data_IF_144228748806
#
_entry.id   IF_144228748806
#
_cell.length_a   1.000
_cell.length_b   1.000
_cell.length_c   1.000
_cell.angle_alpha   90.00
_cell.angle_beta   90.00
_cell.angle_gamma   90.00
#
_symmetry.space_group_name_H-M   'P 1'
#
loop_
_entity.id
_entity.type
_entity.pdbx_description
1 polymer ?
#
# COMPACT_ATOMS: atom_id res chain seq x y z
N UNK A 1 -0.74 8.21 -4.54
CA UNK A 1 0.49 8.10 -3.26
C UNK A 1 -0.20 8.39 -1.99
N UNK A 2 -0.29 9.41 -2.03
CA UNK A 2 -0.97 10.33 -0.62
C UNK A 2 -2.09 9.34 0.19
N UNK A 3 -2.69 8.66 -0.51
CA UNK A 3 -3.97 7.74 0.80
C UNK A 3 -3.41 7.11 1.49
N UNK A 4 -2.97 7.07 2.53
CA UNK A 4 -2.94 6.62 4.10
C UNK A 4 -1.11 6.59 4.03
N UNK A 5 -0.45 7.43 3.04
CA UNK A 5 0.88 7.74 3.41
C UNK A 5 1.44 9.08 3.53
N UNK A 6 1.92 9.21 4.69
CA UNK A 6 2.36 11.12 4.65
C UNK A 6 3.26 11.48 3.36
N UNK A 7 3.47 12.52 3.18
CA UNK A 7 3.98 13.60 2.20
C UNK A 7 5.31 13.50 2.05
N UNK A 8 6.03 13.66 2.94
CA UNK A 8 7.44 13.52 3.77
C UNK A 8 7.89 12.01 2.98
N UNK A 9 7.57 10.62 2.96
CA UNK A 9 7.51 9.16 2.50
C UNK A 9 7.11 9.60 1.11
N UNK A 10 6.36 10.52 0.38
CA UNK A 10 6.10 10.03 -0.87
C UNK A 10 7.41 10.77 -2.05
N UNK A 11 7.22 11.71 -1.48
CA UNK A 11 8.31 13.26 -2.74
C UNK A 11 8.77 12.04 -3.13
N UNK A 12 10.26 11.28 -2.36
CA UNK A 12 11.16 10.89 -3.09
C UNK A 12 11.00 9.51 -4.56
N UNK A 13 9.38 8.92 -3.59
CA UNK A 13 9.39 7.67 -4.45
C UNK A 13 8.12 8.44 -5.39
N UNK A 14 7.13 9.69 -5.50
CA UNK A 14 6.70 10.32 -6.76
C UNK A 14 7.84 10.80 -8.10
N UNK A 15 8.97 11.35 -7.05
CA UNK A 15 9.83 11.69 -8.40
C UNK A 15 10.16 10.56 -9.08
N UNK A 16 10.59 9.26 -8.55
CA UNK A 16 11.23 8.61 -9.29
C UNK A 16 10.59 7.89 -9.98
N UNK A 17 8.97 7.80 -9.83
CA UNK A 17 7.98 7.08 -10.13
C UNK A 17 7.11 8.36 -11.71
N UNK A 18 7.50 9.86 -11.74
CA UNK A 18 7.29 10.65 -12.82
C UNK A 18 8.72 10.68 -13.59
N UNK A 19 10.02 10.54 -13.11
CA UNK A 19 10.84 10.13 -14.11
C UNK A 19 10.41 9.10 -15.41
N UNK A 20 9.90 8.04 -13.95
CA UNK A 20 9.88 6.85 -15.12
C UNK A 20 8.67 6.56 -16.04
N UNK A 21 7.31 6.94 -15.06
CA UNK A 21 6.11 7.25 -16.19
C UNK A 21 5.45 8.56 -16.16
N UNK A 22 6.17 9.37 -17.17
CA UNK A 22 5.75 10.99 -16.78
C UNK A 22 4.25 11.31 -17.76
N UNK A 23 3.83 9.94 -17.90
CA UNK A 23 2.28 10.33 -18.15
C UNK A 23 1.47 8.89 -18.76
N UNK A 24 0.28 8.97 -18.48
CA UNK A 24 -0.62 7.83 -18.42
C UNK A 24 -0.76 6.80 -19.39
N UNK A 25 0.11 6.75 -20.46
CA UNK A 25 0.33 6.42 -21.67
C UNK A 25 1.86 5.19 -21.57
N UNK A 26 2.86 6.11 -20.30
CA UNK A 26 3.94 5.35 -20.31
C UNK A 26 3.94 4.11 -19.32
N UNK A 27 2.61 4.53 -18.25
CA UNK A 27 2.56 3.81 -17.26
C UNK A 27 1.88 2.68 -17.72
N UNK A 28 0.83 2.99 -18.95
CA UNK A 28 0.08 1.64 -19.30
C UNK A 28 0.73 0.69 -19.73
N UNK A 29 1.97 1.34 -21.01
CA UNK A 29 3.04 0.37 -21.30
C UNK A 29 3.54 -0.03 -20.54
N UNK A 30 3.76 -0.28 -19.28
CA UNK A 30 4.67 -0.65 -18.44
C UNK A 30 4.38 -2.13 -18.14
N UNK A 31 4.75 -3.06 -17.62
CA UNK A 31 5.01 -4.32 -16.76
C UNK A 31 4.54 -4.28 -15.59
N UNK A 32 3.40 -4.31 -15.63
CA UNK A 32 2.77 -4.21 -13.81
C UNK A 32 4.17 -4.95 -12.59
N UNK A 33 5.04 -5.57 -12.98
CA UNK A 33 6.37 -5.69 -11.86
C UNK A 33 6.85 -4.47 -11.56
N UNK A 34 7.51 -3.74 -12.93
CA UNK A 34 8.11 -2.20 -12.92
C UNK A 34 7.51 -1.21 -11.92
N UNK A 35 5.77 -1.46 -12.18
CA UNK A 35 5.30 -0.36 -11.28
C UNK A 35 5.53 -0.58 -9.81
N UNK A 36 5.26 -2.16 -9.44
CA UNK A 36 5.62 -2.40 -8.18
C UNK A 36 6.43 -2.55 -7.64
N UNK A 37 7.50 -2.58 -8.49
CA UNK A 37 9.08 -2.34 -7.97
C UNK A 37 9.39 -0.52 -7.65
N UNK A 38 8.47 0.45 -7.94
CA UNK A 38 8.73 1.66 -7.88
C UNK A 38 8.33 1.98 -6.51
N UNK A 39 6.92 1.26 -6.50
CA UNK A 39 6.53 1.33 -5.46
C UNK A 39 7.14 0.75 -3.93
N UNK A 40 8.14 -0.21 -4.37
CA UNK A 40 8.42 -1.08 -3.01
C UNK A 40 8.87 -0.15 -1.74
N UNK A 41 8.21 -0.88 -0.86
CA UNK A 41 8.57 0.41 0.67
C UNK A 41 7.03 1.15 0.63
N UNK A 42 6.46 1.86 -0.11
CA UNK A 42 5.17 2.96 0.36
C UNK A 42 4.03 1.92 0.55
N UNK A 43 4.04 0.45 0.67
CA UNK A 43 2.91 -0.37 1.46
C UNK A 43 1.82 -0.35 0.13
N UNK A 44 0.65 -0.70 0.84
CA UNK A 44 -0.68 -0.63 0.26
C UNK A 44 -0.27 -0.63 -1.15
N UNK A 45 0.09 -2.19 -2.01
CA UNK A 45 0.43 -2.17 -3.07
C UNK A 45 -0.91 -2.15 -3.95
N UNK A 46 -2.19 -3.31 -3.48
CA UNK A 46 -3.30 -2.74 -4.19
C UNK A 46 -3.22 -1.14 -5.30
N UNK A 47 -3.11 0.33 -4.49
CA UNK A 47 -3.07 1.28 -5.18
C UNK A 47 -2.25 1.14 -5.95
N UNK A 48 -1.14 0.68 -5.88
CA UNK A 48 -0.03 1.16 -7.42
C UNK A 48 -1.04 -0.30 -8.43
N UNK A 49 -1.60 -1.03 -8.43
CA UNK A 49 -2.41 -1.98 -8.92
C UNK A 49 -3.15 -1.23 -9.44
N UNK A 50 -3.87 -1.07 -8.70
CA UNK A 50 -5.19 -0.11 -9.27
C UNK A 50 -4.46 1.21 -9.73
N UNK A 51 -3.75 2.14 -9.33
CA UNK A 51 -2.97 3.12 -10.59
C UNK A 51 -2.73 2.01 -11.91
N UNK A 52 -2.37 1.13 -11.94
CA UNK A 52 -1.55 0.28 -13.65
C UNK A 52 -3.18 0.15 -14.12
N UNK A 53 -3.89 -0.10 -13.57
CA UNK A 53 -5.07 -1.04 -14.16
C UNK A 53 -6.11 0.42 -14.83
N UNK A 54 -6.42 1.30 -13.95
CA UNK A 54 -6.75 2.78 -14.39
C UNK A 54 -6.17 3.08 -15.41
N UNK A 55 -4.42 3.54 -15.79
CA UNK A 55 -3.83 3.98 -16.61
C UNK A 55 -4.61 2.97 -18.06
N UNK A 56 -4.55 1.60 -17.78
CA UNK A 56 -5.03 0.17 -18.83
C UNK A 56 -6.64 0.97 -19.51
N UNK A 57 -7.21 1.06 -18.67
CA UNK A 57 -8.57 1.72 -18.72
C UNK A 57 -8.86 2.97 -19.33
N UNK A 58 -7.97 3.78 -19.18
CA UNK A 58 -7.69 5.19 -19.58
C UNK A 58 -7.07 5.31 -20.79
N UNK A 59 -6.44 4.45 -21.44
CA UNK A 59 -5.86 4.21 -22.52
C UNK A 59 -6.87 3.72 -23.58
N UNK A 60 -7.92 2.47 -22.71
CA UNK A 60 -7.95 1.79 -23.84
C UNK A 60 -10.06 2.32 -23.81
N UNK A 61 -10.30 2.80 -22.70
CA UNK A 61 -12.03 3.28 -22.84
C UNK A 61 -11.83 4.94 -22.96
N UNK A 62 -10.54 5.76 -23.10
CA UNK A 62 -10.58 7.25 -22.78
C UNK A 62 -9.84 7.77 -24.07
N UNK A 63 -8.89 6.82 -24.49
CA UNK A 63 -8.26 7.09 -25.67
C UNK A 63 -6.70 8.19 -24.70
N UNK A 64 -6.48 7.58 -23.44
CA UNK A 64 -5.05 8.15 -23.00
C UNK A 64 -5.74 9.41 -22.12
N UNK A 65 -6.55 10.13 -22.20
CA UNK A 65 -7.36 11.26 -21.52
C UNK A 65 -7.65 11.07 -20.07
N UNK A 66 -7.88 11.30 -19.17
CA UNK A 66 -8.69 11.66 -17.86
C UNK A 66 -10.24 11.59 -18.49
N UNK A 67 -11.07 10.73 -17.47
CA UNK A 67 -12.80 11.16 -18.44
C UNK A 67 -12.95 12.81 -17.02
N UNK A 68 -13.67 13.15 -17.98
CA UNK A 68 -14.83 14.70 -17.12
C UNK A 68 -15.53 14.33 -16.62
N UNK A 69 -16.28 13.36 -16.69
CA UNK A 69 -17.61 13.03 -15.89
C UNK A 69 -17.25 12.49 -14.80
N UNK A 70 -18.32 12.83 -13.32
CA UNK A 70 -17.90 11.91 -12.07
C UNK A 70 -17.98 10.25 -12.04
N UNK A 71 -19.00 9.87 -13.24
CA UNK A 71 -19.34 8.47 -12.75
C UNK A 71 -18.04 7.65 -13.64
N UNK A 72 -17.35 8.21 -14.99
CA UNK A 72 -16.78 7.68 -15.56
C UNK A 72 -15.35 7.40 -14.52
N UNK A 73 -14.94 8.82 -14.07
CA UNK A 73 -14.05 8.69 -12.82
C UNK A 73 -14.45 7.66 -11.89
N UNK A 74 -15.34 7.62 -10.89
CA UNK A 74 -15.80 6.64 -10.07
C UNK A 74 -15.75 5.41 -10.32
N UNK A 75 -15.38 5.34 -11.61
CA UNK A 75 -15.67 3.60 -12.37
C UNK A 75 -14.61 3.04 -12.57
N UNK A 76 -13.32 4.33 -12.30
CA UNK A 76 -11.74 3.66 -12.26
C UNK A 76 -11.16 2.96 -11.42
N UNK A 77 -10.32 1.45 -11.79
CA UNK A 77 -9.89 1.12 -10.50
C UNK A 77 -9.22 1.66 -9.59
N UNK A 78 -9.51 1.94 -7.97
CA UNK A 78 -8.91 2.95 -6.88
C UNK A 78 -9.35 4.14 -7.38
N UNK A 79 -10.51 4.47 -7.68
CA UNK A 79 -10.81 5.74 -7.63
C UNK A 79 -12.24 5.72 -7.02
N UNK A 80 -12.15 5.75 -5.89
CA UNK A 80 -14.10 6.43 -5.31
C UNK A 80 -14.46 7.30 -5.27
N UNK A 81 -15.89 7.62 -4.66
CA UNK A 81 -16.67 8.89 -4.69
C UNK A 81 -15.88 10.42 -4.10
N UNK A 82 -14.76 10.17 -3.36
CA UNK A 82 -14.35 11.29 -2.65
C UNK A 82 -12.87 11.53 -3.38
N UNK A 83 -11.88 10.75 -4.30
CA UNK A 83 -10.99 10.48 -5.45
C UNK A 83 -11.62 11.19 -5.93
N UNK A 84 -12.38 11.04 -7.03
CA UNK A 84 -13.15 11.41 -8.47
C UNK A 84 -13.30 13.40 -8.18
N UNK A 85 -14.46 13.29 -6.66
CA UNK A 85 -14.78 14.57 -6.25
C UNK A 85 -13.40 15.51 -6.25
N UNK A 86 -12.30 15.02 -5.84
CA UNK A 86 -11.03 15.60 -5.49
C UNK A 86 -10.40 15.98 -7.06
N UNK A 87 -10.44 14.59 -7.79
CA UNK A 87 -9.75 15.14 -9.30
C UNK A 87 -10.79 16.19 -9.97
N UNK A 88 -11.74 16.54 -10.15
CA UNK A 88 -12.49 16.97 -11.23
C UNK A 88 -12.85 18.56 -10.07
N UNK A 89 -12.39 18.99 -8.98
CA UNK A 89 -12.29 19.83 -8.27
C UNK A 89 -11.36 20.54 -8.82
N UNK A 90 -10.29 19.98 -8.04
CA UNK A 90 -8.39 20.37 -8.27
C UNK A 90 -7.96 20.75 -9.83
N UNK A 91 -8.70 19.68 -10.80
CA UNK A 91 -7.94 19.56 -11.98
C UNK A 91 -8.79 20.58 -13.43
N UNK A 92 -10.22 20.64 -12.83
CA UNK A 92 -11.22 21.32 -13.27
C UNK A 92 -12.23 22.52 -12.80
N UNK A 93 -11.83 22.65 -11.73
CA UNK A 93 -13.05 23.55 -10.42
C UNK A 93 -14.59 23.06 -10.47
N UNK A 94 -14.76 22.10 -10.97
CA UNK A 94 -16.11 21.31 -10.69
C UNK A 94 -16.43 21.58 -8.96
N UNK A 95 -17.46 21.99 -8.80
CA UNK A 95 -18.42 21.71 -7.65
C UNK A 95 -18.44 20.48 -7.39
N UNK A 96 -17.46 19.32 -6.69
CA UNK A 96 -17.88 18.49 -6.08
C UNK A 96 -17.07 17.95 -4.72
N UNK A 97 -18.39 17.57 -4.12
CA UNK A 97 -17.81 17.19 -2.00
C UNK A 97 -16.79 16.51 -2.17
N UNK A 98 -15.66 16.54 -1.11
CA UNK A 98 -14.60 15.37 -0.97
C UNK A 98 -15.09 15.11 0.63
N UNK A 99 -14.57 13.52 0.96
CA UNK A 99 -15.01 13.13 2.48
C UNK A 99 -13.34 12.32 2.28
N UNK A 100 -12.72 12.79 2.30
CA UNK A 100 -11.40 11.91 2.78
C UNK A 100 -11.21 12.00 4.26
N UNK A 101 -10.12 11.22 4.54
CA UNK A 101 -9.51 11.22 6.18
C UNK A 101 -9.49 12.40 7.19
N UNK A 102 -8.75 13.36 5.89
CA UNK A 102 -8.70 14.55 6.53
C UNK A 102 -9.66 15.71 6.55
N UNK A 103 -10.51 15.54 5.67
CA UNK A 103 -11.81 16.29 5.44
C UNK A 103 -12.74 16.22 6.28
N UNK A 104 -12.67 14.82 6.58
CA UNK A 104 -13.69 14.04 7.54
C UNK A 104 -13.35 13.92 9.05
N UNK A 105 -12.29 14.56 9.21
CA UNK A 105 -11.99 14.82 10.71
C UNK A 105 -12.20 16.07 10.78
N UNK A 106 -11.79 17.15 9.94
CA UNK A 106 -12.13 18.52 10.22
C UNK A 106 -13.53 18.75 10.08
N UNK A 107 -14.16 17.96 9.42
CA UNK A 107 -16.17 18.20 9.29
C UNK A 107 -16.34 17.59 10.85
N UNK A 108 -16.03 17.00 10.69
CA UNK A 108 -16.40 15.98 12.68
C UNK A 108 -16.38 17.07 13.69
N UNK A 109 -15.39 17.45 13.54
CA UNK A 109 -14.64 18.42 14.87
C UNK A 109 -15.33 19.96 14.75
N UNK A 110 -15.47 20.63 13.61
CA UNK A 110 -16.23 21.59 13.57
C UNK A 110 -17.52 21.65 13.44
N UNK A 111 -18.44 20.58 13.57
CA UNK A 111 -19.82 20.78 13.63
C UNK A 111 -19.78 19.94 14.84
N UNK A 112 -19.38 18.62 15.26
CA UNK A 112 -19.35 18.47 16.60
C UNK A 112 -20.14 16.85 16.61
N UNK A 113 -19.55 16.49 15.60
CA UNK A 113 -20.43 14.87 14.66
C UNK A 113 -19.69 13.82 16.05
N UNK A 114 -20.56 13.07 16.31
CA UNK A 114 -20.59 12.10 17.22
C UNK A 114 -20.79 10.57 16.92
N UNK A 115 -19.94 9.92 16.94
CA UNK A 115 -20.12 8.69 16.52
C UNK A 115 -18.76 8.20 15.89
N UNK A 116 -19.07 6.74 15.23
CA UNK A 116 -17.51 6.35 14.34
C UNK A 116 -17.79 6.39 12.73
N UNK A 117 -17.48 6.83 12.23
CA UNK A 117 -17.04 7.45 10.82
C UNK A 117 -17.26 5.87 10.00
N UNK A 118 -17.86 4.63 10.57
CA UNK A 118 -17.66 3.98 10.07
C UNK A 118 -19.25 3.06 10.03
N UNK A 119 -20.40 4.25 10.72
CA UNK A 119 -21.36 3.81 11.02
C UNK A 119 -22.14 4.76 9.79
N UNK A 120 -22.76 4.48 9.28
CA UNK A 120 -23.31 4.67 7.73
C UNK A 120 -24.28 5.99 8.05
N UNK A 121 -24.98 6.05 9.34
CA UNK A 121 -25.54 7.47 9.54
C UNK A 121 -24.90 8.68 10.05
N UNK A 122 -23.46 7.38 10.28
CA UNK A 122 -22.35 9.38 10.88
C UNK A 122 -22.05 9.42 9.38
N UNK A 123 -21.23 8.52 8.32
CA UNK A 123 -20.57 8.92 7.37
C UNK A 123 -21.87 9.44 6.11
N UNK A 124 -22.91 9.14 6.08
CA UNK A 124 -24.14 9.96 5.45
C UNK A 124 -23.82 11.49 5.80
N UNK A 125 -24.37 11.93 6.99
CA UNK A 125 -24.13 12.99 7.95
C UNK A 125 -23.13 13.68 7.45
N UNK A 126 -21.66 13.36 7.14
CA UNK A 126 -20.63 13.81 7.06
C UNK A 126 -20.63 14.09 5.68
N UNK A 127 -20.96 13.37 4.27
CA UNK A 127 -21.51 13.61 3.25
C UNK A 127 -21.79 14.92 3.60
N UNK A 128 -23.10 15.12 4.06
CA UNK A 128 -23.92 16.40 3.92
C UNK A 128 -23.36 17.24 4.53
N UNK A 129 -22.97 17.55 5.19
CA UNK A 129 -21.88 18.20 5.85
C UNK A 129 -20.53 18.97 4.61
N UNK A 130 -20.27 18.03 4.43
CA UNK A 130 -19.40 18.30 3.12
C UNK A 130 -19.99 18.42 1.60
N UNK A 131 -21.01 18.32 1.38
CA UNK A 131 -21.77 19.10 0.29
C UNK A 131 -22.46 20.67 1.06
N UNK A 132 -22.33 20.94 2.13
CA UNK A 132 -23.18 22.42 1.97
C UNK A 132 -21.66 23.08 2.43
N UNK A 133 -20.80 22.96 2.94
CA UNK A 133 -19.59 23.46 2.69
C UNK A 133 -18.68 23.38 1.61
N UNK A 134 -19.02 22.69 0.69
CA UNK A 134 -17.98 22.70 -0.48
C UNK A 134 -19.07 24.06 -1.34
N UNK A 135 -18.20 25.47 -1.32
CA UNK A 135 -18.21 26.32 -2.27
C UNK A 135 -18.95 26.36 -3.74
N UNK A 136 -19.53 27.43 -4.35
CA UNK A 136 -19.97 27.00 -5.99
C UNK A 136 -18.63 27.73 -6.65
N UNK A 137 -17.68 28.66 -5.60
CA UNK A 137 -16.45 29.64 -6.29
C UNK A 137 -15.42 29.14 -5.63
N UNK A 138 -14.19 28.82 -6.48
CA UNK A 138 -12.85 28.67 -5.73
C UNK A 138 -12.84 27.68 -5.23
N UNK A 139 -13.71 26.40 -5.82
CA UNK A 139 -13.49 24.72 -5.32
C UNK A 139 -12.37 24.51 -5.21
N UNK A 140 -11.46 24.41 -5.94
CA UNK A 140 -10.02 24.18 -5.89
C UNK A 140 -9.72 24.46 -4.75
N UNK A 141 -9.76 25.24 -4.75
CA UNK A 141 -8.72 26.26 -3.30
C UNK A 141 -9.46 25.74 -1.64
N UNK A 142 -10.63 25.64 -2.11
CA UNK A 142 -11.70 25.17 -0.84
C UNK A 142 -10.81 23.30 -0.65
N UNK A 143 -11.02 23.04 -1.59
CA UNK A 143 -10.57 21.47 -1.79
C UNK A 143 -9.14 21.02 -1.04
N UNK A 144 -7.92 21.51 -1.64
CA UNK A 144 -6.83 21.63 -1.36
C UNK A 144 -6.73 21.88 0.03
N UNK A 145 -7.51 23.17 0.66
CA UNK A 145 -7.51 24.03 1.76
C UNK A 145 -8.19 22.84 2.93
N UNK A 146 -9.04 22.30 2.94
CA UNK A 146 -9.78 21.47 3.94
C UNK A 146 -8.55 19.88 3.90
N UNK A 147 -7.82 19.64 3.21
CA UNK A 147 -6.86 18.65 2.97
C UNK A 147 -5.97 19.05 3.89
N UNK A 148 -5.31 20.23 3.56
CA UNK A 148 -4.04 20.47 4.07
C UNK A 148 -4.12 20.72 6.00
N UNK A 149 -5.35 21.41 6.13
CA UNK A 149 -5.82 22.20 7.26
C UNK A 149 -5.96 20.71 7.90
N UNK A 150 -6.64 19.37 8.17
CA UNK A 150 -6.77 17.64 8.27
C UNK A 150 -5.25 17.47 8.44
N UNK A 151 -4.31 17.73 7.67
CA UNK A 151 -2.86 17.23 7.31
C UNK A 151 -1.97 17.83 8.55
N UNK A 152 -2.34 19.39 8.60
CA UNK A 152 -1.40 20.18 8.88
C UNK A 152 -1.43 20.98 10.24
N UNK A 153 -2.43 21.35 10.45
CA UNK A 153 -3.42 21.86 11.74
C UNK A 153 -4.12 20.88 12.59
N UNK A 154 -5.51 20.74 12.00
CA UNK A 154 -6.41 19.53 12.50
C UNK A 154 -6.13 18.17 12.54
N UNK A 155 -4.56 17.88 13.02
CA UNK A 155 -4.20 16.10 13.28
C UNK A 155 -4.93 16.03 14.06
N UNK A 156 -4.34 14.65 13.62
CA UNK A 156 -5.27 13.20 14.86
C UNK A 156 -5.01 13.26 16.15
N UNK A 157 -3.77 13.34 16.59
CA UNK A 157 -3.17 13.28 17.44
C UNK A 157 -2.69 14.74 18.22
N UNK A 158 -2.45 15.44 18.90
CA UNK A 158 -2.37 17.18 19.41
C UNK A 158 -2.58 17.87 18.39
N UNK A 159 -3.88 18.05 17.85
CA UNK A 159 -4.23 19.33 17.01
C UNK A 159 -4.01 20.61 17.14
N UNK A 160 -3.83 21.80 16.68
CA UNK A 160 -3.03 23.05 16.70
C UNK A 160 -3.99 23.82 16.61
N UNK A 161 -5.08 23.66 17.28
CA UNK A 161 -5.94 25.05 17.29
C UNK A 161 -6.23 25.84 17.55
N UNK A 162 -4.79 26.69 18.51
CA UNK A 162 -4.62 28.26 18.07
C UNK A 162 -4.00 28.73 16.84
N UNK A 163 -3.79 27.82 16.03
CA UNK A 163 -3.64 28.33 14.64
C UNK A 163 -4.48 27.97 13.74
N UNK A 164 -5.59 27.78 14.15
CA UNK A 164 -6.41 27.00 13.06
C UNK A 164 -7.38 28.33 13.00
N UNK A 165 -7.72 28.46 11.32
CA UNK A 165 -8.47 29.18 11.15
C UNK A 165 -9.84 29.44 11.10
N UNK A 166 -10.07 28.39 11.40
CA UNK A 166 -12.01 27.72 12.13
C UNK A 166 -12.05 27.84 13.32
N UNK A 167 -11.03 28.15 14.36
CA UNK A 167 -10.94 27.82 15.49
C UNK A 167 -12.54 28.19 16.70
N UNK A 168 -12.89 29.54 16.35
CA UNK A 168 -13.81 30.27 16.84
C UNK A 168 -15.45 29.13 16.82
N UNK A 169 -15.55 28.90 15.73
CA UNK A 169 -17.00 28.25 15.71
C UNK A 169 -16.71 27.00 15.53
N UNK A 170 -15.34 26.18 15.89
CA UNK A 170 -15.59 24.74 15.99
C UNK A 170 -16.45 24.21 17.50
N UNK A 171 -16.88 23.57 17.59
CA UNK A 171 -17.56 22.80 18.44
C UNK A 171 -16.73 21.77 18.96
N UNK A 172 -15.98 21.09 18.41
CA UNK A 172 -14.89 20.09 19.43
C UNK A 172 -14.09 21.07 20.29
N UNK A 173 -13.83 21.92 19.77
CA UNK A 173 -12.75 23.06 20.28
C UNK A 173 -13.43 23.80 21.39
N UNK A 174 -14.62 24.36 21.23
CA UNK A 174 -15.29 24.74 22.79
C UNK A 174 -15.91 23.73 23.02
N UNK A 175 -15.81 22.78 23.10
CA UNK A 175 -16.39 21.80 24.24
C UNK A 175 -15.53 20.73 24.56
N UNK A 176 -14.45 21.00 24.42
CA UNK A 176 -13.28 20.52 24.84
C UNK A 176 -12.64 18.81 24.38
N UNK A 177 -13.82 18.73 22.82
CA UNK A 177 -13.71 17.09 22.30
C UNK A 177 -12.50 16.96 21.35
N UNK A 178 -11.89 17.68 21.20
CA UNK A 178 -11.30 17.15 20.06
C UNK A 178 -10.22 16.13 19.71
N UNK A 179 -10.18 15.39 20.76
CA UNK A 179 -9.49 14.39 21.29
C UNK A 179 -10.10 13.38 20.82
N UNK A 180 -12.20 13.10 21.30
CA UNK A 180 -12.81 12.28 21.03
C UNK A 180 -13.49 12.07 19.72
N UNK A 181 -13.34 13.32 18.50
CA UNK A 181 -13.79 13.45 17.53
C UNK A 181 -13.22 13.28 16.60
N UNK A 182 -13.04 12.57 15.39
CA UNK A 182 -14.22 11.61 15.02
C UNK A 182 -13.90 10.51 16.52
N UNK A 183 -15.07 9.71 16.51
CA UNK A 183 -14.97 8.37 17.59
C UNK A 183 -13.59 7.45 16.82
N UNK A 184 -13.54 7.79 17.89
CA UNK A 184 -11.67 6.41 17.33
C UNK A 184 -13.20 4.84 16.85
N UNK A 185 -12.70 4.60 15.85
CA UNK A 185 -12.80 3.11 15.00
C UNK A 185 -12.41 2.15 16.29
N UNK A 186 -13.32 1.30 16.80
CA UNK A 186 -12.99 0.11 17.96
C UNK A 186 -12.00 -0.76 17.21
N UNK A 187 -10.83 -0.26 18.06
CA UNK A 187 -9.46 -1.66 17.95
C UNK A 187 -9.82 -3.01 17.85
N UNK A 188 -9.85 -3.81 16.95
CA UNK A 188 -10.00 -5.28 16.86
C UNK A 188 -8.43 -5.88 17.77
N UNK A 189 -8.55 -6.72 18.27
CA UNK A 189 -7.42 -7.08 18.74
C UNK A 189 -6.37 -7.50 17.79
N UNK A 190 -5.45 -7.13 18.00
CA UNK A 190 -4.28 -7.91 16.43
C UNK A 190 -4.06 -9.20 16.75
N UNK A 191 -4.34 -9.57 15.70
CA UNK A 191 -3.76 -11.21 15.95
C UNK A 191 -2.43 -11.67 15.61
N UNK A 192 -1.45 -12.88 16.01
CA UNK A 192 -0.43 -12.74 15.50
C UNK A 192 -0.38 -13.78 14.51
N UNK A 193 -0.02 -14.30 13.64
CA UNK A 193 0.20 -14.88 12.34
C UNK A 193 1.50 -15.63 12.22
N UNK A 194 1.45 -16.93 12.48
CA UNK A 194 3.09 -17.69 12.30
C UNK A 194 3.16 -18.18 11.32
N UNK A 195 4.31 -18.21 10.01
CA UNK A 195 4.26 -18.60 8.89
C UNK A 195 5.94 -19.15 8.65
N UNK A 196 6.18 -20.14 7.86
CA UNK A 196 7.01 -20.35 7.18
C UNK A 196 7.28 -20.19 5.67
N UNK A 197 9.05 -19.01 5.87
CA UNK A 197 9.13 -19.37 4.35
C UNK A 197 10.26 -20.19 3.84
N UNK A 198 10.24 -20.52 2.89
CA UNK A 198 11.59 -21.40 2.00
C UNK A 198 12.33 -20.44 1.17
N UNK A 199 13.65 -20.33 1.55
CA UNK A 199 14.90 -19.87 0.88
C UNK A 199 15.48 -20.75 0.16
N UNK A 200 15.19 -21.21 -0.84
CA UNK A 200 15.78 -22.10 -1.74
C UNK A 200 16.68 -21.18 -2.44
N UNK A 201 17.79 -21.77 -1.99
CA UNK A 201 19.44 -21.42 -2.72
C UNK A 201 19.88 -21.78 -3.51
N UNK A 202 20.56 -21.04 -4.56
CA UNK A 202 21.72 -21.99 -5.57
C UNK A 202 22.91 -20.89 -5.33
N UNK A 203 24.11 -21.90 -5.86
CA UNK A 203 25.18 -21.46 -5.75
C UNK A 203 25.80 -20.40 -6.70
N UNK A 204 25.09 -20.00 -7.69
CA UNK A 204 25.53 -18.19 -8.46
C UNK A 204 24.47 -17.35 -7.53
N UNK A 205 24.10 -17.68 -6.05
CA UNK A 205 23.05 -16.25 -5.34
C UNK A 205 21.87 -16.08 -5.89
N UNK A 206 20.97 -17.29 -6.80
CA UNK A 206 19.37 -16.87 -7.21
C UNK A 206 18.65 -17.97 -5.92
N UNK A 207 17.92 -17.04 -5.73
CA UNK A 207 16.44 -17.44 -4.79
C UNK A 207 15.35 -17.40 -5.55
N UNK A 208 14.88 -19.06 -5.36
CA UNK A 208 13.09 -18.97 -5.84
C UNK A 208 12.35 -18.24 -5.36
N UNK A 209 11.66 -17.38 -5.71
CA UNK A 209 10.50 -16.45 -5.99
C UNK A 209 9.21 -16.80 -6.24
N UNK A 210 7.89 -16.84 -5.65
CA UNK A 210 6.34 -17.19 -6.19
C UNK A 210 6.19 -15.60 -6.32
N UNK A 211 4.81 -15.94 -7.59
CA UNK A 211 4.39 -14.31 -7.45
C UNK A 211 2.92 -15.36 -6.81
N UNK A 212 2.62 -13.70 -5.84
CA UNK A 212 1.61 -13.94 -4.92
C UNK A 212 0.10 -14.03 -5.79
N UNK A 213 -0.78 -14.33 -5.01
CA UNK A 213 -2.21 -14.01 -5.73
C UNK A 213 -2.76 -12.39 -5.58
N UNK A 214 -3.33 -12.06 -6.31
CA UNK A 214 -3.41 -10.40 -7.06
C UNK A 214 -4.27 -10.49 -4.91
N UNK A 215 -4.93 -11.21 -4.78
CA UNK A 215 -6.12 -10.86 -3.01
C UNK A 215 -5.28 -11.34 -2.10
N UNK A 216 -5.36 -10.69 -0.82
CA UNK A 216 -4.43 -11.05 0.31
C UNK A 216 -3.30 -10.31 0.48
N UNK A 217 -2.55 -10.47 1.27
CA UNK A 217 -1.11 -10.18 1.79
C UNK A 217 -0.18 -10.21 0.79
N UNK A 218 0.30 -8.58 0.47
CA UNK A 218 1.27 -8.94 -0.30
C UNK A 218 0.83 -8.92 -1.98
N UNK A 219 -0.45 -8.74 -2.38
CA UNK A 219 -0.97 -9.42 -3.41
C UNK A 219 -0.19 -9.25 -4.77
N UNK A 220 -0.03 -9.84 -5.80
CA UNK A 220 1.09 -9.53 -7.11
C UNK A 220 2.00 -9.18 -6.65
N UNK A 221 3.02 -9.25 -5.10
CA UNK A 221 4.21 -9.69 -5.66
C UNK A 221 4.98 -10.88 -5.63
N UNK A 222 6.34 -10.57 -5.64
CA UNK A 222 7.27 -11.43 -5.89
C UNK A 222 7.66 -12.09 -3.91
N UNK A 223 7.23 -13.69 -3.47
CA UNK A 223 7.69 -13.15 -2.15
C UNK A 223 8.44 -14.46 -2.44
N UNK A 224 9.02 -14.91 -1.52
CA UNK A 224 9.54 -16.39 -0.67
C UNK A 224 8.37 -17.66 -0.93
N UNK A 225 8.16 -18.84 -1.34
CA UNK A 225 7.37 -19.58 -0.49
C UNK A 225 6.87 -19.64 0.56
N UNK A 226 5.43 -19.62 0.57
CA UNK A 226 5.04 -19.26 2.13
C UNK A 226 4.12 -20.44 2.41
N UNK A 227 4.55 -21.14 3.79
CA UNK A 227 3.65 -22.52 4.06
C UNK A 227 3.29 -22.01 5.70
N UNK A 228 1.97 -22.88 6.18
CA UNK A 228 1.51 -22.56 7.59
C UNK A 228 2.48 -23.53 8.77
N UNK A 229 3.30 -24.61 8.26
CA UNK A 229 3.99 -25.07 9.25
C UNK A 229 5.08 -25.60 8.40
N UNK A 230 6.43 -26.05 9.12
CA UNK A 230 7.52 -26.43 9.14
C UNK A 230 7.51 -28.03 8.43
N UNK A 231 6.51 -28.56 8.52
CA UNK A 231 6.56 -30.27 7.62
C UNK A 231 5.71 -29.79 6.23
N UNK A 232 4.69 -29.04 6.02
CA UNK A 232 4.39 -28.28 4.77
C UNK A 232 5.41 -27.82 3.65
N UNK A 233 6.52 -26.97 4.67
CA UNK A 233 7.69 -26.39 3.88
C UNK A 233 8.55 -27.61 3.48
N UNK A 234 8.72 -28.62 4.27
CA UNK A 234 9.85 -29.79 3.66
C UNK A 234 8.82 -30.95 2.79
N UNK A 235 8.02 -30.86 3.17
CA UNK A 235 7.12 -31.64 1.80
C UNK A 235 7.29 -30.82 0.64
N UNK A 236 7.44 -29.49 0.55
CA UNK A 236 7.64 -28.89 -0.79
C UNK A 236 8.77 -28.95 -1.14
N UNK A 237 10.19 -28.82 -0.66
CA UNK A 237 11.29 -28.97 -0.33
C UNK A 237 11.39 -30.34 -1.55
N UNK A 238 11.33 -31.27 -0.40
CA UNK A 238 11.63 -32.59 -0.94
C UNK A 238 10.74 -32.62 -2.35
N UNK A 239 9.70 -32.36 -2.72
CA UNK A 239 8.87 -32.30 -3.92
C UNK A 239 9.23 -31.45 -5.26
N UNK A 240 9.70 -30.53 -4.78
CA UNK A 240 10.09 -29.40 -5.73
C UNK A 240 11.61 -28.69 -6.11
N UNK A 241 12.45 -29.70 -4.92
CA UNK A 241 13.70 -28.95 -5.03
C UNK A 241 14.47 -30.44 -5.13
N UNK A 242 14.20 -31.36 -5.07
CA UNK A 242 15.38 -32.89 -5.21
C UNK A 242 15.83 -33.28 -3.81
N UNK A 243 16.53 -34.43 -3.63
CA UNK A 243 17.00 -34.99 -2.87
C UNK A 243 18.64 -34.57 -2.29
N UNK A 244 18.60 -33.49 -3.22
CA UNK A 244 19.83 -32.61 -3.55
C UNK A 244 20.13 -31.71 -2.51
N UNK A 245 19.31 -31.34 -1.74
CA UNK A 245 18.14 -30.18 -0.69
C UNK A 245 19.25 -30.74 0.95
N UNK A 246 19.83 -29.85 1.36
CA UNK A 246 20.47 -30.11 2.54
C UNK A 246 19.41 -29.64 3.13
N UNK A 247 19.56 -30.84 4.70
CA UNK A 247 18.12 -30.01 5.46
C UNK A 247 18.13 -28.56 5.41
N UNK A 248 16.71 -28.21 5.79
CA UNK A 248 16.45 -26.66 6.09
C UNK A 248 17.08 -26.48 7.69
N UNK A 249 17.84 -25.01 7.51
CA UNK A 249 18.47 -24.58 8.94
C UNK A 249 17.22 -23.26 8.82
N UNK A 250 17.31 -22.85 10.07
CA UNK A 250 16.51 -21.91 10.48
C UNK A 250 17.11 -20.27 10.63
N UNK A 251 16.88 -19.54 10.14
CA UNK A 251 17.79 -17.96 10.43
C UNK A 251 16.75 -17.32 11.27
N UNK A 252 17.52 -16.07 11.56
CA UNK A 252 16.35 -15.63 12.99
C UNK A 252 15.12 -15.13 12.23
N UNK A 253 13.98 -14.92 13.35
CA UNK A 253 12.92 -14.20 12.69
C UNK A 253 12.48 -13.33 12.24
N UNK A 254 12.07 -13.04 11.22
CA UNK A 254 11.36 -12.11 10.69
C UNK A 254 9.91 -11.26 10.93
N UNK A 255 9.98 -10.24 11.64
CA UNK A 255 8.33 -9.74 12.12
C UNK A 255 8.22 -8.68 11.53
N UNK A 256 6.98 -8.54 11.10
CA UNK A 256 6.02 -7.58 9.78
C UNK A 256 4.74 -7.25 10.64
N UNK A 257 5.08 -5.72 10.93
CA UNK A 257 3.37 -5.15 11.70
C UNK A 257 2.57 -5.18 10.30
N UNK A 258 1.08 -5.20 9.99
CA UNK A 258 0.37 -4.73 9.73
C UNK A 258 -0.79 -3.93 10.65
N UNK A 259 -1.60 -3.39 9.83
CA UNK A 259 -2.64 -2.34 9.86
C UNK A 259 -3.39 -3.75 10.96
N UNK A 260 -3.70 -4.53 10.90
CA UNK A 260 -5.23 -5.40 11.60
C UNK A 260 -4.44 -6.68 12.16
N UNK A 261 -3.01 -7.08 11.88
CA UNK A 261 -2.13 -8.18 12.28
C UNK A 261 -0.62 -8.03 12.56
N UNK A 262 -0.06 -9.29 13.39
CA UNK A 262 1.63 -9.27 13.09
C UNK A 262 1.83 -10.35 12.49
N UNK A 263 2.43 -10.34 11.73
CA UNK A 263 3.25 -11.37 10.98
C UNK A 263 4.32 -11.57 11.44
N UNK A 264 4.66 -12.85 12.02
CA UNK A 264 5.94 -13.75 12.65
C UNK A 264 6.47 -15.05 11.29
N UNK A 265 7.55 -14.72 10.19
CA UNK A 265 8.40 -15.34 9.72
C UNK A 265 9.01 -15.72 9.97
N UNK A 266 9.51 -17.59 9.78
CA UNK A 266 10.48 -18.08 9.92
C UNK A 266 10.82 -18.98 8.94
N UNK A 267 12.13 -18.07 8.25
CA UNK A 267 12.99 -18.10 7.37
C UNK A 267 13.58 -19.80 7.09
N UNK A 268 13.40 -20.87 5.99
CA UNK A 268 14.26 -21.78 5.98
C UNK A 268 14.66 -22.15 5.09
N UNK A 269 15.94 -22.22 5.05
CA UNK A 269 17.15 -22.53 4.38
C UNK A 269 17.74 -23.00 3.40
N UNK A 270 17.17 -23.83 1.89
CA UNK A 270 18.03 -25.05 1.82
C UNK A 270 18.60 -24.38 0.65
N UNK A 271 19.66 -25.29 0.23
CA UNK A 271 20.83 -25.27 -0.92
C UNK A 271 20.20 -26.68 -1.59
N UNK A 272 20.13 -25.65 -3.03
CA UNK A 272 19.53 -26.61 -4.37
C UNK A 272 21.09 -26.60 -5.07
N UNK A 273 21.31 -27.98 -5.33
CA UNK A 273 22.03 -28.66 -5.67
C UNK A 273 21.60 -29.26 -7.48
N UNK A 274 21.67 -28.38 -8.79
CA UNK A 274 21.18 -29.47 -9.82
C UNK A 274 19.68 -28.11 -10.55
N UNK A 275 19.71 -28.62 -11.54
CA UNK A 275 18.13 -28.07 -12.29
C UNK A 275 16.77 -28.72 -10.91
N UNK A 276 16.71 -27.83 -10.13
CA UNK A 276 15.18 -27.78 -9.71
C UNK A 276 14.19 -27.50 -10.88
N UNK A 277 13.48 -28.77 -10.87
CA UNK A 277 12.33 -28.63 -11.55
C UNK A 277 11.42 -27.43 -12.23
N UNK A 278 11.15 -27.70 -13.01
CA UNK A 278 10.33 -26.59 -14.06
C UNK A 278 9.57 -25.45 -13.14
N UNK A 279 10.50 -23.81 -12.75
CA UNK A 279 9.94 -22.94 -12.70
C UNK A 279 8.99 -22.35 -13.73
N UNK A 280 7.77 -22.64 -13.25
CA UNK A 280 6.54 -22.12 -13.62
C UNK A 280 6.48 -20.26 -14.58
N UNK A 281 6.08 -20.48 -15.68
CA UNK A 281 6.83 -19.04 -16.03
C UNK A 281 5.32 -18.30 -15.36
N UNK A 282 5.71 -16.93 -14.92
CA UNK A 282 4.62 -16.10 -14.50
C UNK A 282 4.28 -16.63 -13.10
N UNK A 283 4.66 -17.39 -12.74
CA UNK A 283 4.05 -17.89 -11.14
C UNK A 283 5.17 -18.17 -10.29
N UNK A 284 6.64 -18.51 -10.58
CA UNK A 284 8.23 -18.31 -9.56
C UNK A 284 9.12 -18.29 -10.94
N UNK A 285 10.05 -17.76 -9.97
CA UNK A 285 11.07 -17.09 -10.70
C UNK A 285 12.45 -17.17 -9.48
N UNK A 286 13.74 -17.76 -10.56
CA UNK A 286 15.09 -17.92 -9.57
C UNK A 286 15.87 -15.85 -9.72
N UNK A 287 15.32 -15.48 -8.69
CA UNK A 287 15.83 -14.16 -8.46
C UNK A 287 17.16 -13.95 -8.36
N UNK A 288 18.40 -13.45 -8.93
CA UNK A 288 19.88 -13.45 -8.56
C UNK A 288 19.66 -12.54 -7.80
N UNK A 289 20.03 -12.46 -6.19
CA UNK A 289 19.91 -11.54 -5.58
C UNK A 289 21.69 -10.31 -5.28
N UNK A 290 22.90 -10.85 -6.08
CA UNK A 290 23.70 -10.17 -6.57
C UNK A 290 23.34 -9.32 -8.05
N UNK A 291 22.39 -9.60 -8.78
CA UNK A 291 22.10 -8.79 -10.07
C UNK A 291 20.71 -9.12 -9.55
N UNK A 292 19.85 -7.75 -9.06
CA UNK A 292 18.68 -8.06 -8.76
C UNK A 292 17.55 -7.45 -9.78
N UNK A 293 16.62 -7.62 -10.48
CA UNK A 293 15.91 -7.85 -11.57
C UNK A 293 14.66 -6.42 -10.77
N UNK A 294 13.87 -5.89 -11.64
CA UNK A 294 12.90 -4.79 -11.64
C UNK A 294 11.81 -5.68 -11.06
N UNK A 295 11.47 -6.21 -10.19
CA UNK A 295 10.26 -6.62 -9.78
C UNK A 295 9.81 -6.10 -8.01
N UNK A 296 8.48 -6.35 -7.78
CA UNK A 296 8.04 -5.90 -7.14
C UNK A 296 8.23 -7.09 -5.88
N UNK A 297 8.82 -6.42 -4.43
CA UNK A 297 9.19 -7.23 -3.50
C UNK A 297 8.25 -6.60 -2.56
N UNK A 298 7.83 -7.70 -1.18
CA UNK A 298 7.24 -6.66 -0.01
C UNK A 298 8.75 -6.35 1.05
N UNK A 299 8.78 -5.20 1.58
CA UNK A 299 9.25 -4.70 2.04
C UNK A 299 10.93 -5.51 3.14
N UNK A 300 9.94 -6.42 4.17
CA UNK A 300 10.86 -7.24 5.03
C UNK A 300 11.18 -8.53 4.11
N UNK A 301 10.89 -8.84 2.97
CA UNK A 301 11.33 -9.63 2.08
C UNK A 301 12.74 -8.45 0.98
N UNK A 302 12.81 -8.37 1.06
CA UNK A 302 13.43 -7.05 0.30
C UNK A 302 14.85 -6.76 1.29
N UNK A 303 14.66 -6.98 2.45
CA UNK A 303 15.55 -6.41 3.35
C UNK A 303 15.82 -7.52 3.95
N UNK A 304 15.48 -9.05 3.78
CA UNK A 304 16.31 -9.92 3.93
C UNK A 304 17.03 -10.65 2.96
N UNK A 305 16.99 -10.56 1.95
CA UNK A 305 17.14 -10.61 0.18
C UNK A 305 18.79 -9.84 0.24
N UNK A 306 18.37 -8.80 0.38
CA UNK A 306 19.89 -7.63 0.86
C UNK A 306 20.56 -8.19 1.38
N UNK A 307 20.41 -8.51 2.84
CA UNK A 307 21.31 -9.27 3.92
C UNK A 307 21.80 -10.54 3.42
N UNK A 308 20.93 -11.16 2.86
CA UNK A 308 21.73 -12.74 2.15
C UNK A 308 22.70 -12.17 0.65
N UNK A 309 22.50 -11.25 0.25
CA UNK A 309 23.28 -10.67 -0.53
C UNK A 309 24.63 -10.48 0.00
N UNK A 310 24.91 -9.35 1.46
CA UNK A 310 25.68 -9.60 2.06
C UNK A 310 26.84 -10.78 2.13
N UNK A 311 28.13 -10.96 1.67
CA UNK A 311 29.04 -12.21 1.62
C UNK A 311 29.09 -12.94 2.89
N UNK A 312 29.02 -12.14 4.16
CA UNK A 312 29.21 -12.88 5.48
C UNK A 312 27.69 -13.99 5.56
N UNK A 313 26.46 -13.83 5.11
CA UNK A 313 25.54 -15.04 5.70
C UNK A 313 25.48 -16.13 4.64
N UNK A 314 26.03 -15.74 2.92
CA UNK A 314 26.42 -16.73 2.41
C UNK A 314 27.41 -17.94 2.61
N UNK A 315 28.57 -17.79 3.48
CA UNK A 315 29.55 -18.28 4.33
C UNK A 315 28.76 -18.90 5.30
N UNK A 316 28.24 -18.36 6.48
CA UNK A 316 27.58 -18.94 7.74
C UNK A 316 26.90 -20.10 6.81
N UNK A 317 26.22 -20.33 5.74
CA UNK A 317 25.80 -21.24 5.29
C UNK A 317 26.34 -22.54 4.50
N UNK A 318 27.77 -22.39 4.18
CA UNK A 318 29.08 -23.31 3.73
C UNK A 318 29.50 -24.16 5.37
N UNK A 319 28.91 -23.67 6.57
CA UNK A 319 29.56 -24.92 7.74
C UNK A 319 28.10 -25.81 7.44
#
# INVERSE_FOLDING_TARGET
>A
MLQQTQVATVVPYYRRFMERFPDVRALAAAPVDEVLHLWSGLGYYARARNLHRAALRILDEHGGELPESFDALAALPGIGRSTAGAILALARGQRFPILDGNARRVLSRYFGVVGSSAESSVARRLWELSERSTPHDRVDEYTQAIMDLGATVCVRRRPLCSRCPLAEKCIARRTGRQHELPAPRLARARHRRRVFMVVALRDDGSVLLERRPESGVWGGLWCLPEFSSATAAGAFVRGNLGEAAVEPRTLGQLEHAFTHFDLSITPLVVRCRGAARAVEEGVSLWYNVRAPSRIGLPAPITAFLSRLADESLFDAARV
#
